data_IF_004196410635
#
_entry.id   IF_004196410635
#
_cell.length_a   1.000
_cell.length_b   1.000
_cell.length_c   1.000
_cell.angle_alpha   90.00
_cell.angle_beta   90.00
_cell.angle_gamma   90.00
#
_symmetry.space_group_name_H-M   'P 1'
#
loop_
_entity.id
_entity.type
_entity.pdbx_description
1 polymer ?
#
# COMPACT_ATOMS: atom_id res chain seq x y z
N UNK A 1 0.93 32.28 -18.75
CA UNK A 1 -0.23 31.51 -18.18
C UNK A 1 -0.36 30.21 -19.09
N UNK A 2 -1.39 29.24 -18.30
CA UNK A 2 -2.47 28.05 -18.83
C UNK A 2 -3.70 28.53 -18.94
N UNK A 3 -4.28 27.83 -19.46
CA UNK A 3 -5.93 27.99 -19.21
C UNK A 3 -6.22 26.31 -19.20
N UNK A 4 -6.86 25.49 -18.18
CA UNK A 4 -7.39 24.65 -18.02
C UNK A 4 -8.99 24.23 -18.24
N UNK A 5 -8.95 23.10 -18.83
CA UNK A 5 -10.32 22.83 -19.55
C UNK A 5 -10.41 21.34 -19.51
N UNK A 6 -12.25 21.08 -18.69
CA UNK A 6 -11.95 19.89 -18.21
C UNK A 6 -12.77 18.90 -19.27
N UNK A 7 -12.05 17.82 -19.83
CA UNK A 7 -12.58 16.98 -20.85
C UNK A 7 -13.97 16.27 -19.93
N UNK A 8 -14.97 16.70 -21.20
CA UNK A 8 -16.36 15.89 -21.34
C UNK A 8 -17.54 16.98 -21.16
N UNK A 9 -18.69 16.40 -21.21
CA UNK A 9 -20.16 16.93 -21.16
C UNK A 9 -20.37 17.21 -19.40
N UNK A 10 -20.88 18.82 -19.48
CA UNK A 10 -21.12 18.75 -17.96
C UNK A 10 -20.49 19.03 -16.72
N UNK A 11 -18.92 18.99 -16.79
CA UNK A 11 -17.84 18.99 -15.79
C UNK A 11 -17.18 20.60 -15.90
N UNK A 12 -16.94 20.97 -15.14
CA UNK A 12 -16.49 22.28 -14.82
C UNK A 12 -15.37 21.94 -14.11
N UNK A 13 -13.88 23.42 -14.69
CA UNK A 13 -12.78 23.68 -13.23
C UNK A 13 -13.30 24.75 -12.52
N UNK A 14 -12.85 25.01 -11.14
CA UNK A 14 -13.18 25.76 -10.35
C UNK A 14 -12.12 26.32 -9.89
N UNK A 15 -11.30 27.57 -9.77
CA UNK A 15 -9.93 28.11 -9.08
C UNK A 15 -9.59 26.87 -7.75
N UNK A 16 -10.67 26.64 -7.05
CA UNK A 16 -10.29 25.34 -6.23
C UNK A 16 -9.65 24.43 -6.34
N UNK A 17 -10.70 23.81 -7.62
CA UNK A 17 -10.13 22.34 -7.97
C UNK A 17 -8.72 21.85 -8.65
N UNK A 18 -8.52 23.29 -9.52
CA UNK A 18 -7.33 22.92 -9.97
C UNK A 18 -6.50 23.66 -8.65
N UNK A 19 -6.86 24.50 -8.23
CA UNK A 19 -5.26 25.00 -7.08
C UNK A 19 -5.49 23.50 -5.97
N UNK A 20 -6.42 23.08 -5.50
CA UNK A 20 -6.11 21.40 -5.48
C UNK A 20 -5.67 20.46 -5.98
N UNK A 21 -5.48 19.77 -7.39
CA UNK A 21 -4.84 19.63 -7.82
C UNK A 21 -3.78 19.74 -8.11
N UNK A 22 -2.81 20.80 -8.02
CA UNK A 22 -1.67 21.44 -7.78
C UNK A 22 -0.85 20.66 -6.62
N UNK A 23 -1.78 20.36 -5.24
CA UNK A 23 -0.97 19.71 -4.11
C UNK A 23 -1.62 18.31 -4.13
N UNK A 24 -1.92 17.45 -5.39
CA UNK A 24 -2.59 16.34 -5.74
C UNK A 24 -0.92 15.70 -5.80
N UNK A 25 -0.24 14.60 -5.15
CA UNK A 25 0.92 14.10 -5.48
C UNK A 25 2.16 14.34 -5.59
N UNK A 26 2.68 15.89 -4.65
CA UNK A 26 3.47 16.16 -4.70
C UNK A 26 4.10 16.31 -3.08
N UNK A 27 5.27 16.23 -2.95
CA UNK A 27 6.04 16.22 -1.26
C UNK A 27 6.09 17.27 -1.24
N UNK A 28 6.20 18.54 -1.77
CA UNK A 28 5.69 19.94 -1.81
C UNK A 28 5.08 20.82 -1.95
N UNK A 29 4.05 21.73 -1.42
CA UNK A 29 2.77 22.39 -1.97
C UNK A 29 3.35 23.21 -3.16
N UNK A 30 4.44 23.53 -2.70
CA UNK A 30 5.03 24.79 -4.08
C UNK A 30 5.67 24.37 -5.44
N UNK A 31 6.85 23.95 -4.87
CA UNK A 31 8.04 23.55 -5.29
C UNK A 31 7.82 22.15 -6.01
N UNK A 32 7.24 22.09 -7.22
CA UNK A 32 7.11 20.75 -8.12
C UNK A 32 8.27 20.60 -8.60
N UNK A 33 9.30 19.73 -8.61
CA UNK A 33 10.93 19.18 -8.73
C UNK A 33 9.93 18.12 -9.83
N UNK A 34 11.06 18.45 -11.07
CA UNK A 34 11.13 17.50 -12.35
C UNK A 34 12.11 17.18 -12.78
N UNK A 35 12.68 16.19 -13.66
CA UNK A 35 14.04 16.32 -14.04
C UNK A 35 14.95 16.79 -14.52
N UNK A 36 14.52 18.26 -15.31
CA UNK A 36 15.03 19.65 -15.60
C UNK A 36 14.99 20.14 -15.49
N UNK A 37 13.93 20.64 -13.47
CA UNK A 37 14.21 22.05 -12.99
C UNK A 37 12.67 21.72 -12.06
N UNK A 38 12.76 22.82 -11.58
CA UNK A 38 11.23 23.11 -10.50
C UNK A 38 10.57 23.87 -11.05
N UNK A 39 9.18 23.48 -11.09
CA UNK A 39 7.93 24.42 -11.25
C UNK A 39 7.61 24.71 -10.27
N UNK A 40 8.17 26.34 -10.26
CA UNK A 40 7.45 27.04 -8.68
C UNK A 40 6.07 27.53 -9.02
N UNK A 41 5.16 27.20 -8.07
CA UNK A 41 3.91 27.69 -7.95
C UNK A 41 3.39 28.60 -6.85
N UNK A 42 4.68 28.97 -6.11
CA UNK A 42 4.54 29.97 -5.02
C UNK A 42 3.30 31.11 -5.35
N UNK A 43 3.32 31.47 -6.63
CA UNK A 43 3.32 32.85 -6.81
C UNK A 43 1.75 32.94 -7.53
N UNK A 44 1.12 31.79 -7.98
CA UNK A 44 0.10 31.33 -8.88
C UNK A 44 -0.88 31.94 -8.11
N UNK A 45 -1.58 32.30 -9.15
CA UNK A 45 -3.00 32.76 -9.34
C UNK A 45 -3.94 31.92 -10.10
N UNK A 46 -5.00 31.37 -9.62
CA UNK A 46 -6.20 30.55 -10.36
C UNK A 46 -7.41 31.68 -10.57
N UNK A 47 -7.59 32.20 -11.96
CA UNK A 47 -8.69 32.87 -12.04
C UNK A 47 -9.93 32.12 -12.40
N UNK A 48 -11.26 32.22 -12.41
CA UNK A 48 -12.29 31.61 -13.70
C UNK A 48 -11.87 32.04 -15.36
N UNK A 49 -11.96 31.68 -15.90
CA UNK A 49 -11.38 31.86 -17.31
C UNK A 49 -12.85 32.34 -17.98
N UNK A 50 -13.92 31.21 -18.20
CA UNK A 50 -14.63 31.39 -18.27
C UNK A 50 -16.03 30.24 -17.67
N UNK A 51 -16.89 30.03 -18.38
CA UNK A 51 -18.28 29.49 -17.17
C UNK A 51 -17.36 27.62 -16.99
N UNK A 52 -16.61 26.87 -17.62
CA UNK A 52 -15.79 26.10 -17.41
C UNK A 52 -14.41 25.65 -17.31
N UNK A 53 -13.67 26.65 -17.84
CA UNK A 53 -12.34 26.85 -17.96
C UNK A 53 -11.52 27.16 -16.72
N UNK A 54 -9.88 27.36 -16.26
CA UNK A 54 -9.49 28.26 -15.14
C UNK A 54 -8.08 28.81 -15.59
N UNK A 55 -8.25 30.21 -15.61
CA UNK A 55 -6.65 30.25 -15.74
C UNK A 55 -5.95 30.49 -14.45
N UNK A 56 -4.71 29.92 -15.16
CA UNK A 56 -3.53 29.73 -14.06
C UNK A 56 -2.40 31.24 -14.54
N UNK A 57 -1.95 31.75 -13.45
CA UNK A 57 -0.76 32.54 -13.82
C UNK A 57 0.12 32.61 -12.04
N UNK A 58 1.52 33.28 -12.86
CA UNK A 58 1.82 33.44 -12.00
C UNK A 58 3.08 32.41 -11.44
N UNK A 59 3.15 31.25 -11.67
CA UNK A 59 3.80 30.07 -11.73
C UNK A 59 4.96 30.38 -13.08
N UNK A 60 6.25 30.13 -12.40
CA UNK A 60 7.55 30.08 -13.00
C UNK A 60 8.22 28.63 -12.99
N UNK A 61 9.04 28.63 -14.00
CA UNK A 61 9.87 27.13 -14.05
C UNK A 61 11.24 27.79 -13.66
N UNK A 62 11.90 27.07 -12.93
CA UNK A 62 13.28 27.33 -13.21
C UNK A 62 14.30 26.44 -13.08
N UNK A 63 14.98 26.39 -14.23
CA UNK A 63 15.73 25.21 -14.71
C UNK A 63 16.97 24.38 -13.49
N UNK A 64 16.80 23.31 -13.47
CA UNK A 64 18.05 23.05 -12.93
C UNK A 64 19.42 23.09 -13.50
N UNK A 65 20.47 22.89 -12.76
CA UNK A 65 21.73 23.38 -13.03
C UNK A 65 22.49 21.88 -14.30
N UNK A 66 21.68 20.60 -13.62
CA UNK A 66 22.46 19.82 -13.87
C UNK A 66 20.47 18.47 -14.35
N UNK A 67 20.56 18.43 -15.33
CA UNK A 67 19.68 17.44 -15.90
C UNK A 67 19.59 16.02 -15.45
N UNK A 68 18.73 15.78 -14.33
CA UNK A 68 18.50 14.65 -13.98
C UNK A 68 17.07 13.53 -14.20
N UNK A 69 17.13 12.31 -14.06
CA UNK A 69 16.82 11.31 -13.72
C UNK A 69 16.04 10.37 -12.82
N UNK A 70 15.08 10.06 -12.43
CA UNK A 70 14.55 9.66 -11.11
C UNK A 70 14.74 7.98 -11.99
N UNK A 71 15.58 7.21 -11.22
CA UNK A 71 14.84 5.73 -11.19
C UNK A 71 14.43 4.93 -10.16
N UNK A 72 12.82 4.59 -10.60
CA UNK A 72 12.70 3.50 -10.13
C UNK A 72 12.23 2.45 -10.04
N UNK A 73 12.10 1.28 -9.25
CA UNK A 73 12.53 0.34 -9.83
C UNK A 73 11.65 -1.00 -8.23
N UNK A 74 10.99 -1.89 -9.16
CA UNK A 74 10.56 -2.65 -8.15
C UNK A 74 10.97 -4.60 -9.10
N UNK A 75 11.23 -5.16 -7.69
CA UNK A 75 11.66 -6.36 -7.97
C UNK A 75 10.95 -7.41 -7.33
N UNK A 76 10.75 -8.64 -8.10
CA UNK A 76 9.57 -9.68 -7.39
C UNK A 76 10.03 -9.94 -6.13
N UNK A 77 9.11 -9.71 -5.43
CA UNK A 77 9.55 -10.57 -3.70
C UNK A 77 8.98 -11.58 -3.16
N UNK A 78 8.22 -12.20 -4.03
CA UNK A 78 7.70 -13.23 -3.58
C UNK A 78 6.32 -13.62 -4.21
N UNK A 79 5.83 -14.73 -3.18
CA UNK A 79 4.32 -14.86 -4.03
C UNK A 79 3.52 -14.53 -2.41
N UNK A 80 2.34 -14.22 -2.69
CA UNK A 80 1.31 -14.14 -1.91
C UNK A 80 -0.33 -14.99 -1.60
N UNK A 81 -0.75 -15.31 -0.24
CA UNK A 81 -1.90 -16.05 -0.58
C UNK A 81 -2.70 -15.37 0.96
N UNK A 82 -3.70 -15.00 1.30
CA UNK A 82 -4.43 -14.07 1.82
C UNK A 82 -5.48 -14.57 2.36
N UNK A 83 -5.57 -14.42 3.64
CA UNK A 83 -6.55 -15.33 4.52
C UNK A 83 -6.95 -13.97 4.99
N UNK A 84 -8.78 -13.90 5.18
CA UNK A 84 -9.76 -12.85 5.25
C UNK A 84 -10.76 -13.28 6.22
N UNK A 85 -11.05 -12.85 7.40
CA UNK A 85 -11.92 -13.29 8.92
C UNK A 85 -12.42 -12.23 9.54
N UNK A 86 -13.15 -12.56 10.50
CA UNK A 86 -13.36 -11.57 11.37
C UNK A 86 -13.44 -12.39 13.09
N UNK A 87 -13.40 -11.75 13.72
CA UNK A 87 -13.33 -11.35 15.33
C UNK A 87 -14.49 -11.26 15.90
N UNK A 88 -16.00 -11.45 16.59
CA UNK A 88 -16.86 -11.05 17.58
C UNK A 88 -16.78 -11.04 18.61
N UNK A 89 -15.96 -12.22 19.36
CA UNK A 89 -16.01 -12.65 20.90
C UNK A 89 -15.32 -11.39 21.35
N UNK A 90 -15.87 -10.75 22.31
CA UNK A 90 -15.68 -9.77 22.69
C UNK A 90 -14.04 -10.24 24.21
N UNK A 91 -14.35 -11.39 24.46
CA UNK A 91 -13.48 -12.15 25.38
C UNK A 91 -11.87 -12.17 25.02
N UNK A 92 -11.78 -12.22 23.10
CA UNK A 92 -10.75 -12.13 22.60
C UNK A 92 -10.54 -10.88 22.22
N UNK A 93 -11.23 -10.05 21.80
CA UNK A 93 -11.24 -8.74 21.67
C UNK A 93 -10.28 -8.07 22.56
N UNK A 94 -10.83 -8.36 23.68
CA UNK A 94 -10.25 -7.59 25.10
C UNK A 94 -8.57 -7.78 25.21
N UNK A 95 -8.09 -9.14 24.80
CA UNK A 95 -6.65 -9.47 24.91
C UNK A 95 -5.89 -10.08 23.34
N UNK A 96 -6.40 -9.17 23.01
CA UNK A 96 -6.27 -9.55 20.91
C UNK A 96 -4.65 -9.38 21.01
N UNK A 97 -4.03 -8.24 21.37
CA UNK A 97 -2.67 -8.64 21.26
C UNK A 97 -1.95 -9.88 21.66
N UNK A 98 -2.52 -9.96 22.63
CA UNK A 98 -1.60 -11.85 22.69
C UNK A 98 -2.26 -12.64 22.58
N UNK A 99 -3.02 -12.95 21.99
CA UNK A 99 -3.86 -14.20 21.33
C UNK A 99 -3.12 -13.70 20.04
N UNK A 100 -2.93 -12.91 19.34
CA UNK A 100 -2.37 -12.94 17.66
C UNK A 100 -1.28 -13.23 17.89
N UNK A 101 -0.29 -12.77 18.85
CA UNK A 101 0.95 -13.07 19.09
C UNK A 101 1.81 -14.63 19.16
N UNK A 102 0.42 -15.08 20.31
CA UNK A 102 0.68 -17.04 20.14
C UNK A 102 -0.34 -17.68 19.31
N UNK A 103 -1.04 -16.62 18.53
CA UNK A 103 -1.25 -17.67 16.89
C UNK A 103 -0.24 -17.38 16.30
N UNK A 104 0.18 -16.67 16.00
CA UNK A 104 1.34 -16.39 14.97
C UNK A 104 2.92 -16.64 15.72
N UNK A 105 3.14 -17.31 16.82
CA UNK A 105 4.26 -18.69 17.01
C UNK A 105 3.51 -19.68 16.95
N UNK A 106 2.22 -20.04 17.01
CA UNK A 106 2.37 -21.26 17.10
C UNK A 106 2.30 -21.78 15.60
N UNK A 107 1.65 -20.57 14.26
CA UNK A 107 2.12 -20.90 13.35
C UNK A 107 3.46 -21.01 12.86
N UNK A 108 4.72 -20.44 13.06
CA UNK A 108 5.65 -19.83 13.12
C UNK A 108 6.34 -21.42 13.26
N UNK A 109 5.73 -22.26 14.69
CA UNK A 109 6.13 -23.34 14.70
C UNK A 109 5.98 -24.61 14.26
N UNK A 110 4.40 -24.12 13.64
CA UNK A 110 3.99 -25.52 12.48
C UNK A 110 4.41 -25.40 11.19
N UNK A 111 5.28 -24.14 10.54
CA UNK A 111 5.59 -24.18 9.57
C UNK A 111 6.99 -24.46 9.75
N UNK A 112 7.64 -24.35 10.65
CA UNK A 112 9.11 -24.61 10.64
C UNK A 112 8.95 -26.37 10.67
N UNK A 113 7.90 -27.22 11.54
CA UNK A 113 7.82 -28.39 12.11
C UNK A 113 7.60 -29.39 10.63
N UNK A 114 6.74 -28.54 9.71
CA UNK A 114 5.78 -29.42 8.59
C UNK A 114 7.00 -28.76 7.47
N UNK A 115 7.65 -27.49 7.08
CA UNK A 115 8.38 -26.97 6.32
C UNK A 115 9.57 -26.70 6.06
N UNK A 116 10.20 -27.15 7.32
CA UNK A 116 11.66 -26.42 7.60
C UNK A 116 12.44 -27.28 6.42
N UNK A 117 12.64 -28.38 6.03
CA UNK A 117 13.44 -28.92 5.02
C UNK A 117 13.66 -28.03 3.79
N UNK A 118 12.50 -27.13 3.79
CA UNK A 118 11.92 -26.01 2.36
C UNK A 118 12.10 -24.95 2.53
N UNK A 119 11.77 -24.67 3.54
CA UNK A 119 11.56 -23.18 4.04
C UNK A 119 12.22 -22.55 4.71
N UNK A 120 13.40 -21.71 4.95
CA UNK A 120 14.46 -20.81 6.12
C UNK A 120 13.14 -19.78 7.10
N UNK A 121 13.16 -19.77 8.04
CA UNK A 121 12.62 -18.72 9.03
C UNK A 121 12.62 -17.31 7.92
N UNK A 122 13.88 -16.74 7.49
CA UNK A 122 13.73 -15.48 6.60
C UNK A 122 13.19 -15.75 5.72
N UNK A 123 13.09 -16.62 4.70
CA UNK A 123 12.19 -17.02 3.38
C UNK A 123 10.71 -16.46 3.07
N UNK A 124 10.18 -16.39 4.46
CA UNK A 124 8.69 -16.38 4.20
C UNK A 124 8.41 -15.18 5.91
N UNK A 125 7.35 -14.70 5.80
CA UNK A 125 6.51 -14.13 6.64
C UNK A 125 5.12 -14.33 6.78
N UNK A 126 4.64 -13.50 7.69
CA UNK A 126 2.80 -13.79 7.99
C UNK A 126 2.79 -11.46 8.58
N UNK A 127 1.99 -11.26 7.44
CA UNK A 127 1.84 -9.50 7.72
C UNK A 127 0.12 -9.87 8.15
N UNK A 128 0.01 -9.31 9.17
CA UNK A 128 -1.76 -9.17 9.78
C UNK A 128 -2.41 -7.88 9.92
N UNK A 129 -3.02 -7.67 9.05
CA UNK A 129 -3.59 -6.25 9.76
C UNK A 129 -5.08 -6.80 9.95
N UNK A 130 -5.36 -5.48 11.02
CA UNK A 130 -6.48 -5.70 12.38
C UNK A 130 -7.54 -4.44 11.91
N UNK A 131 -8.81 -4.45 10.82
CA UNK A 131 -9.38 -3.71 10.47
C UNK A 131 -10.27 -3.60 11.39
N UNK A 132 -10.79 -1.96 12.00
CA UNK A 132 -11.67 -2.14 13.02
C UNK A 132 -10.77 -1.79 14.38
N UNK A 133 -9.32 -2.03 14.76
CA UNK A 133 -8.47 -1.66 15.75
C UNK A 133 -7.33 -0.83 14.86
N UNK A 134 -6.74 -1.08 14.59
CA UNK A 134 -5.56 -0.25 13.52
C UNK A 134 -4.70 -0.50 12.30
N UNK A 135 -5.49 -1.55 11.42
CA UNK A 135 -4.49 -1.77 10.19
C UNK A 135 -4.08 -0.32 9.45
N UNK A 136 -5.12 0.80 9.62
CA UNK A 136 -4.63 1.88 8.73
C UNK A 136 -3.33 2.89 9.51
N UNK A 137 -3.88 3.34 10.88
CA UNK A 137 -2.77 4.37 11.18
C UNK A 137 -1.84 3.87 12.29
N UNK A 138 -2.02 2.41 12.13
CA UNK A 138 -0.51 1.63 13.19
C UNK A 138 -1.06 2.17 13.97
N UNK A 139 0.48 2.29 15.12
CA UNK A 139 0.76 3.08 16.20
C UNK A 139 -0.19 4.65 16.75
N UNK A 140 -0.63 5.02 15.34
CA UNK A 140 -1.27 6.65 15.67
C UNK A 140 -2.65 6.69 15.74
N UNK A 141 -2.89 5.13 16.04
CA UNK A 141 -4.90 4.79 16.39
C UNK A 141 -5.10 5.77 17.39
N UNK A 142 -5.77 6.93 17.29
CA UNK A 142 -6.49 7.46 18.48
C UNK A 142 -7.03 6.95 19.12
N UNK A 143 -8.09 5.76 18.98
CA UNK A 143 -8.58 4.78 19.62
C UNK A 143 -8.15 4.00 19.98
N UNK A 144 -7.06 3.01 20.02
CA UNK A 144 -6.08 1.60 20.05
C UNK A 144 -6.83 0.90 21.39
N UNK A 145 -7.50 2.01 22.38
CA UNK A 145 -7.50 1.19 23.97
C UNK A 145 -8.98 1.54 23.56
N UNK A 146 -9.75 1.87 22.77
CA UNK A 146 -11.15 1.34 23.17
C UNK A 146 -11.95 -0.03 22.39
N UNK A 147 -12.32 -1.05 23.30
CA UNK A 147 -12.35 -1.92 22.10
C UNK A 147 -13.26 -2.40 21.69
N UNK A 148 -12.97 -2.52 20.21
CA UNK A 148 -13.74 -3.20 18.85
C UNK A 148 -14.89 -3.92 18.90
N UNK A 149 -15.56 -3.23 18.33
CA UNK A 149 -16.97 -4.45 18.69
C UNK A 149 -16.73 -5.38 17.93
N UNK A 150 -15.91 -5.68 16.18
CA UNK A 150 -15.49 -6.51 15.60
C UNK A 150 -14.12 -6.43 14.71
N UNK A 151 -13.13 -7.26 14.63
CA UNK A 151 -12.00 -6.86 14.03
C UNK A 151 -12.29 -7.58 13.17
N UNK A 152 -11.91 -7.25 11.60
CA UNK A 152 -11.71 -7.73 10.21
C UNK A 152 -9.79 -8.04 10.38
N UNK A 153 -9.93 -9.68 10.33
CA UNK A 153 -8.20 -9.63 10.24
C UNK A 153 -7.71 -10.03 8.22
N UNK A 154 -6.88 -9.57 8.17
CA UNK A 154 -6.43 -9.46 6.71
C UNK A 154 -5.25 -10.18 6.70
N UNK A 155 -4.90 -11.57 6.77
CA UNK A 155 -3.30 -12.37 6.93
C UNK A 155 -3.26 -12.86 5.91
N UNK A 156 -1.93 -11.94 5.41
CA UNK A 156 -1.31 -11.91 4.00
C UNK A 156 0.03 -13.06 4.46
N UNK A 157 0.22 -13.98 4.15
CA UNK A 157 1.25 -15.29 3.94
C UNK A 157 2.27 -14.30 2.76
N UNK A 158 3.78 -14.96 2.65
CA UNK A 158 4.69 -14.36 1.72
C UNK A 158 5.52 -15.51 1.92
N UNK A 159 5.55 -16.21 0.28
CA UNK A 159 6.37 -17.39 0.17
C UNK A 159 7.35 -16.93 -1.14
N UNK A 160 8.68 -17.70 -1.46
CA UNK A 160 9.21 -17.97 -2.57
C UNK A 160 8.21 -18.63 -4.04
N UNK A 161 7.55 -19.36 -3.17
CA UNK A 161 6.63 -19.81 -4.67
C UNK A 161 4.81 -19.90 -4.08
N UNK A 162 4.14 -19.59 -5.16
CA UNK A 162 2.64 -19.73 -4.92
C UNK A 162 2.62 -20.65 -4.08
N UNK A 163 2.97 -22.05 -4.22
CA UNK A 163 2.12 -23.46 -3.61
C UNK A 163 3.22 -22.97 -2.09
N UNK A 164 4.59 -22.38 -1.84
CA UNK A 164 4.42 -22.68 -0.48
C UNK A 164 4.11 -21.77 0.46
N UNK A 165 3.57 -20.29 -0.41
CA UNK A 165 2.15 -19.51 0.39
C UNK A 165 0.97 -20.17 0.44
N UNK A 166 0.79 -20.94 0.11
CA UNK A 166 -0.41 -21.68 0.16
C UNK A 166 -0.52 -22.48 0.98
N UNK A 167 0.55 -23.28 1.50
CA UNK A 167 0.62 -24.17 1.90
C UNK A 167 0.75 -23.84 3.67
N UNK A 168 1.41 -22.71 3.50
CA UNK A 168 1.56 -21.62 4.93
C UNK A 168 0.59 -21.53 5.37
N UNK A 169 -0.68 -20.45 4.32
CA UNK A 169 -1.67 -20.36 4.63
C UNK A 169 -2.99 -21.39 5.20
N UNK A 170 -2.91 -22.55 4.48
CA UNK A 170 -3.28 -24.04 4.74
C UNK A 170 -3.25 -23.92 6.16
N UNK A 171 -1.57 -24.18 6.47
CA UNK A 171 -1.08 -24.03 8.06
C UNK A 171 -2.08 -23.24 9.08
N UNK A 172 -1.51 -22.15 8.26
CA UNK A 172 -2.17 -20.93 9.41
C UNK A 172 -4.02 -21.40 10.03
N UNK A 173 -4.68 -21.42 9.17
CA UNK A 173 -6.11 -21.92 8.79
C UNK A 173 -6.45 -22.46 10.39
N UNK A 174 -5.45 -23.43 11.14
CA UNK A 174 -6.73 -24.14 12.41
C UNK A 174 -5.77 -23.39 13.55
N UNK A 175 -4.82 -22.93 14.11
CA UNK A 175 -4.10 -21.58 14.75
C UNK A 175 -5.12 -20.42 14.60
N UNK A 176 -5.42 -20.06 13.93
CA UNK A 176 -6.59 -18.83 13.48
C UNK A 176 -7.73 -18.91 14.05
N UNK A 177 -8.22 -20.04 13.82
CA UNK A 177 -9.97 -20.97 13.84
C UNK A 177 -9.50 -21.08 15.77
N UNK A 178 -8.71 -21.57 16.09
CA UNK A 178 -9.10 -22.31 17.37
C UNK A 178 -7.64 -22.59 18.56
N UNK A 179 -6.76 -21.31 18.39
CA UNK A 179 -5.70 -21.08 19.43
C UNK A 179 -6.76 -20.57 20.79
N UNK A 180 -6.56 -20.94 22.00
CA UNK A 180 -7.48 -20.99 22.72
C UNK A 180 -7.02 -19.55 23.54
N UNK A 181 -8.60 -19.24 24.57
CA UNK A 181 -8.44 -18.05 25.76
C UNK A 181 -8.32 -18.42 26.68
N UNK A 182 -7.65 -18.31 28.21
CA UNK A 182 -8.18 -18.71 28.98
C UNK A 182 -9.38 -18.86 29.78
N UNK A 183 -10.28 -17.81 29.06
CA UNK A 183 -11.61 -18.67 29.32
C UNK A 183 -12.87 -19.66 28.55
N UNK A 184 -11.97 -20.10 27.65
CA UNK A 184 -12.52 -20.98 26.32
C UNK A 184 -11.64 -22.52 26.65
N UNK A 185 -12.40 -23.29 27.11
CA UNK A 185 -11.85 -24.81 27.21
C UNK A 185 -12.24 -25.63 26.08
N UNK A 186 -10.94 -26.04 25.11
CA UNK A 186 -11.48 -26.97 24.22
C UNK A 186 -11.57 -26.32 22.14
N UNK A 187 -11.94 -26.84 21.57
CA UNK A 187 -11.50 -25.82 19.96
C UNK A 187 -12.93 -25.44 19.65
N UNK A 188 -13.00 -24.61 20.34
CA UNK A 188 -13.97 -23.08 20.21
C UNK A 188 -13.56 -22.01 18.70
N UNK A 189 -14.44 -22.11 18.12
CA UNK A 189 -13.87 -21.00 16.63
C UNK A 189 -13.67 -19.32 17.17
N UNK A 190 -12.56 -18.64 17.37
CA UNK A 190 -12.39 -17.71 16.99
C UNK A 190 -12.44 -16.59 16.27
N UNK A 191 -12.46 -17.20 15.21
CA UNK A 191 -12.03 -16.59 14.10
C UNK A 191 -13.20 -17.17 12.84
N UNK A 192 -13.34 -16.42 12.26
CA UNK A 192 -14.84 -16.42 10.88
C UNK A 192 -14.13 -16.45 10.00
N UNK A 193 -13.43 -17.19 9.18
CA UNK A 193 -13.05 -17.30 7.71
C UNK A 193 -14.32 -16.22 6.91
N UNK A 194 -13.97 -15.48 5.51
CA UNK A 194 -14.88 -15.19 4.78
C UNK A 194 -14.89 -16.60 3.77
N UNK A 195 -14.25 -16.97 3.37
CA UNK A 195 -14.15 -17.66 2.60
C UNK A 195 -13.87 -19.35 2.84
N UNK A 196 -14.58 -20.34 1.88
CA UNK A 196 -14.28 -21.89 2.12
C UNK A 196 -13.55 -21.79 0.67
N UNK A 197 -12.21 -22.24 -0.08
CA UNK A 197 -11.23 -22.15 0.82
C UNK A 197 -10.95 -21.11 1.50
N UNK A 198 -9.95 -21.47 2.41
CA UNK A 198 -9.86 -20.01 3.73
C UNK A 198 -8.98 -18.89 2.76
N UNK A 199 -8.04 -19.23 2.10
CA UNK A 199 -7.51 -18.22 1.61
C UNK A 199 -7.88 -18.04 0.07
N UNK A 200 -7.03 -17.02 -0.35
CA UNK A 200 -7.36 -16.42 -1.82
C UNK A 200 -5.53 -16.19 -2.25
N UNK A 201 -5.32 -17.14 -3.65
CA UNK A 201 -4.53 -16.33 -4.26
C UNK A 201 -3.82 -15.19 -4.84
N UNK A 202 -3.02 -14.42 -4.05
CA UNK A 202 -2.63 -13.09 -4.47
C UNK A 202 -1.86 -12.87 -5.90
N UNK A 203 -0.88 -13.99 -6.01
CA UNK A 203 -0.21 -14.50 -6.92
C UNK A 203 1.20 -13.34 -6.37
N UNK A 204 1.77 -13.29 -7.60
CA UNK A 204 3.48 -12.27 -7.51
C UNK A 204 3.25 -10.95 -6.73
N UNK A 205 3.84 -10.46 -6.00
CA UNK A 205 4.17 -9.32 -5.06
C UNK A 205 5.69 -8.93 -5.78
N UNK A 206 5.42 -7.42 -5.20
CA UNK A 206 6.64 -6.72 -5.84
C UNK A 206 7.12 -5.82 -4.53
N UNK A 207 8.36 -5.55 -4.30
CA UNK A 207 8.95 -4.46 -3.46
C UNK A 207 9.38 -3.27 -4.44
N UNK A 208 9.26 -2.08 -4.19
CA UNK A 208 10.24 -1.04 -4.54
C UNK A 208 11.61 -1.23 -3.74
N UNK A 209 12.67 -1.34 -5.29
CA UNK A 209 14.56 -1.48 -4.78
C UNK A 209 15.31 -1.07 -4.97
N UNK A 210 14.60 0.13 -6.15
CA UNK A 210 15.77 1.18 -6.84
C UNK A 210 14.17 2.30 -6.35
N UNK A 211 15.01 4.05 -5.68
CA UNK A 211 14.94 5.10 -5.76
C UNK A 211 15.51 5.65 -5.59
N UNK A 212 16.36 5.97 -6.81
CA UNK A 212 17.84 6.74 -6.91
C UNK A 212 17.34 8.22 -8.31
N UNK A 213 18.64 8.97 -8.06
CA UNK A 213 18.68 10.40 -9.36
C UNK A 213 19.97 9.70 -9.81
N UNK A 214 19.63 9.48 -11.19
CA UNK A 214 21.24 9.60 -12.11
C UNK A 214 20.90 11.12 -12.50
N UNK A 215 22.23 11.40 -13.14
CA UNK A 215 22.50 12.61 -13.68
C UNK A 215 23.47 11.99 -15.02
N UNK A 216 22.19 11.91 -16.05
CA UNK A 216 23.01 11.82 -17.66
C UNK A 216 23.63 13.22 -17.98
N UNK A 217 24.12 13.03 -19.28
CA UNK A 217 24.93 14.57 -19.70
C UNK A 217 23.46 15.18 -20.36
N UNK A 218 22.85 14.36 -20.92
CA UNK A 218 21.65 15.16 -21.38
C UNK A 218 20.42 14.30 -21.54
N UNK A 219 19.29 14.52 -21.71
CA UNK A 219 18.26 13.52 -21.70
C UNK A 219 17.71 12.57 -23.02
N UNK A 220 19.19 12.58 -23.88
CA UNK A 220 18.84 11.06 -24.51
C UNK A 220 19.67 10.23 -23.92
N UNK A 221 20.26 10.41 -23.19
CA UNK A 221 21.49 9.46 -23.12
C UNK A 221 21.21 8.21 -22.35
N UNK A 222 20.28 8.39 -21.40
CA UNK A 222 19.46 7.08 -20.83
C UNK A 222 18.60 6.10 -21.78
N UNK A 223 18.17 6.69 -22.79
CA UNK A 223 17.00 6.54 -23.33
C UNK A 223 17.16 6.55 -25.08
N UNK A 224 16.34 5.36 -25.62
CA UNK A 224 16.61 5.17 -27.12
C UNK A 224 15.17 5.87 -27.51
N UNK A 225 15.61 6.97 -27.56
CA UNK A 225 14.52 7.76 -28.39
C UNK A 225 14.34 7.83 -29.92
N UNK A 226 12.90 7.98 -30.14
CA UNK A 226 12.91 8.19 -31.78
C UNK A 226 11.62 9.10 -31.89
N UNK A 227 12.47 10.05 -32.39
CA UNK A 227 11.22 11.32 -32.90
C UNK A 227 9.96 11.34 -34.07
N UNK A 228 9.04 11.16 -33.78
CA UNK A 228 8.22 10.81 -35.05
C UNK A 228 7.14 12.20 -35.02
N UNK A 229 7.53 13.07 -36.09
CA UNK A 229 6.79 14.31 -36.44
C UNK A 229 5.49 13.84 -37.18
N UNK A 230 4.35 14.35 -36.54
CA UNK A 230 3.16 14.49 -36.95
C UNK A 230 2.29 15.72 -37.88
N UNK A 231 2.42 15.47 -38.93
CA UNK A 231 1.82 17.02 -40.04
C UNK A 231 0.40 16.61 -39.97
#
# INVERSE_FOLDING_TARGET
>A
HAIITPFGNGVKCTPQSVASHSLYENGDPYLHRESSGTLDITHSEFTQHDPVSVKISGARYIPAEEYSVKLEGVELAGYQSVIIGGIRDPLMIRQYDKWIGEVEDEIRQKVQRVLGDQLQPSDWRIDIHAYGRNAIMGAREPLINEPSHEIGLAVCLTAPTQELANKIAELSRQPLLHHPIPEWSGSITGFACLFNQAYIERGPFWRFCVHHVALPHDYKDMFRTEVVTFG
#
